data_IF_858361909111
#
_entry.id   IF_858361909111
#
_cell.length_a   1.000
_cell.length_b   1.000
_cell.length_c   1.000
_cell.angle_alpha   90.00
_cell.angle_beta   90.00
_cell.angle_gamma   90.00
#
_symmetry.space_group_name_H-M   'P 1'
#
loop_
_entity.id
_entity.type
_entity.pdbx_description
1 polymer ?
#
# COMPACT_ATOMS: atom_id res chain seq x y z
N UNK A 1 2.67 9.01 3.45
CA UNK A 1 3.78 9.14 1.98
C UNK A 1 4.37 7.86 2.84
N UNK A 2 4.98 7.50 1.30
CA UNK A 2 6.19 6.57 1.54
C UNK A 2 7.68 7.28 0.84
N UNK A 3 8.24 7.21 1.82
CA UNK A 3 9.78 7.30 1.42
C UNK A 3 9.90 6.43 0.40
N UNK A 4 10.92 6.60 -0.29
CA UNK A 4 12.29 5.60 -1.09
C UNK A 4 13.55 5.81 -0.84
N UNK A 5 14.44 4.63 -1.13
CA UNK A 5 16.09 4.91 -1.11
C UNK A 5 16.35 4.99 -2.39
N UNK A 6 15.96 5.60 -3.91
CA UNK A 6 16.52 6.17 -4.65
C UNK A 6 15.90 7.57 -5.14
N UNK A 7 15.05 8.28 -4.76
CA UNK A 7 15.29 9.73 -4.77
C UNK A 7 15.71 10.46 -3.62
N UNK A 8 15.88 9.71 -2.18
CA UNK A 8 17.04 10.42 -1.17
C UNK A 8 18.03 9.64 -0.91
N UNK A 9 19.21 9.83 -0.45
CA UNK A 9 20.01 8.94 0.55
C UNK A 9 19.23 8.42 2.30
N UNK A 10 19.62 7.45 2.45
CA UNK A 10 19.12 6.70 3.61
C UNK A 10 18.95 7.32 4.98
N UNK A 11 20.46 7.83 5.04
CA UNK A 11 21.13 8.96 5.75
C UNK A 11 20.37 9.69 6.01
N UNK A 12 19.88 10.42 5.29
CA UNK A 12 18.95 12.20 5.26
C UNK A 12 17.37 11.81 5.41
N UNK A 13 17.44 10.50 5.12
CA UNK A 13 16.08 10.37 5.27
C UNK A 13 15.71 9.84 7.24
N UNK A 14 17.14 8.95 7.35
CA UNK A 14 17.01 8.96 8.75
C UNK A 14 17.14 10.29 9.74
N UNK A 15 17.88 11.22 9.22
CA UNK A 15 18.01 12.52 10.02
C UNK A 15 16.68 13.34 9.83
N UNK A 16 16.50 13.43 9.05
CA UNK A 16 15.20 13.94 8.95
C UNK A 16 13.44 13.70 9.68
N UNK A 17 13.24 11.99 9.77
CA UNK A 17 12.38 11.39 10.89
C UNK A 17 12.59 11.37 11.95
N UNK A 18 14.27 11.73 12.46
CA UNK A 18 14.34 12.12 13.57
C UNK A 18 13.90 13.22 14.26
N UNK A 19 14.15 13.91 13.29
CA UNK A 19 13.62 15.49 13.60
C UNK A 19 12.58 15.69 13.67
N UNK A 20 11.41 14.84 12.97
CA UNK A 20 10.07 14.51 13.20
C UNK A 20 9.05 14.24 14.29
N UNK A 21 10.41 13.17 14.70
CA UNK A 21 9.93 12.17 16.14
C UNK A 21 10.13 13.60 16.89
N UNK A 22 11.46 13.76 17.18
CA UNK A 22 11.56 15.02 18.33
C UNK A 22 10.26 15.76 18.22
N UNK A 23 9.85 16.57 17.62
CA UNK A 23 8.39 17.22 17.34
C UNK A 23 7.48 16.60 18.33
N UNK A 24 7.34 14.90 17.54
CA UNK A 24 6.13 14.37 18.05
C UNK A 24 6.14 13.21 18.73
N UNK A 25 6.70 12.95 19.63
CA UNK A 25 7.62 11.35 20.65
C UNK A 25 6.31 10.22 20.36
N UNK A 26 6.74 8.87 20.04
CA UNK A 26 5.58 8.34 20.19
C UNK A 26 4.38 8.54 18.76
N UNK A 27 4.64 9.43 18.31
CA UNK A 27 3.31 9.23 17.22
C UNK A 27 3.79 9.10 15.39
N UNK A 28 4.86 8.95 15.64
CA UNK A 28 5.82 8.93 14.14
C UNK A 28 6.55 7.26 13.85
N UNK A 29 6.14 7.08 12.48
CA UNK A 29 6.77 6.26 11.81
C UNK A 29 6.95 6.67 10.68
N UNK A 30 8.15 5.64 10.81
CA UNK A 30 8.93 5.92 8.88
C UNK A 30 8.05 5.04 8.17
N UNK A 31 7.82 5.49 6.84
CA UNK A 31 6.67 4.24 5.98
C UNK A 31 7.88 4.26 4.84
N UNK A 32 8.21 3.39 4.22
CA UNK A 32 9.17 3.42 3.42
C UNK A 32 8.64 1.99 1.93
N UNK A 33 9.01 2.15 1.27
CA UNK A 33 8.79 0.98 -0.18
C UNK A 33 10.08 1.18 -0.80
N UNK A 34 9.83 0.70 -2.17
CA UNK A 34 10.41 0.25 -3.61
C UNK A 34 10.78 1.42 -4.32
N UNK A 35 9.65 2.11 -4.06
CA UNK A 35 9.53 3.32 -4.92
C UNK A 35 8.47 3.21 -6.45
N UNK A 36 7.77 3.55 -6.71
CA UNK A 36 7.08 3.20 -8.05
C UNK A 36 7.23 4.39 -8.72
N UNK A 37 6.15 4.90 -8.92
CA UNK A 37 5.32 6.19 -9.72
C UNK A 37 6.36 7.25 -9.28
N UNK A 38 6.43 7.88 -8.41
CA UNK A 38 7.40 8.83 -7.98
C UNK A 38 9.05 8.89 -8.44
N UNK A 39 9.68 7.51 -8.11
CA UNK A 39 10.90 7.62 -8.65
C UNK A 39 10.87 7.08 -10.23
N UNK A 40 10.00 6.31 -10.95
CA UNK A 40 10.00 6.96 -12.86
C UNK A 40 9.23 7.90 -12.85
N UNK A 41 8.70 8.93 -12.16
CA UNK A 41 8.29 9.98 -12.74
C UNK A 41 9.91 11.05 -12.77
N UNK A 42 10.78 10.96 -11.77
CA UNK A 42 11.87 11.51 -11.79
C UNK A 42 13.25 10.60 -12.70
N UNK A 43 12.74 9.24 -13.25
CA UNK A 43 13.33 9.24 -14.63
C UNK A 43 14.83 7.78 -13.75
N UNK A 44 14.34 7.72 -12.88
CA UNK A 44 14.98 6.39 -11.99
C UNK A 44 14.08 5.42 -12.27
N UNK A 45 14.87 3.87 -11.42
CA UNK A 45 14.42 2.96 -11.66
C UNK A 45 13.99 3.03 -10.07
N UNK A 46 13.10 1.66 -9.64
CA UNK A 46 12.60 1.29 -8.28
C UNK A 46 14.11 0.63 -7.75
N UNK A 47 13.96 0.83 -6.60
CA UNK A 47 14.81 0.06 -5.52
C UNK A 47 14.94 -1.71 -5.95
N UNK A 48 16.29 -2.08 -5.99
CA UNK A 48 15.60 -3.81 -5.63
C UNK A 48 15.94 -3.97 -4.37
N UNK A 49 15.10 -5.02 -4.00
CA UNK A 49 14.80 -5.41 -2.62
C UNK A 49 16.05 -5.52 -1.50
N UNK A 50 17.13 -6.22 -2.03
CA UNK A 50 18.15 -5.53 -1.42
C UNK A 50 18.71 -4.34 -1.16
N UNK A 51 18.59 -3.31 -1.91
CA UNK A 51 18.66 -1.80 -1.59
C UNK A 51 18.25 -1.50 -0.91
N UNK A 52 16.60 -1.62 -1.04
CA UNK A 52 15.64 -1.42 0.50
C UNK A 52 15.82 -1.81 1.47
N UNK A 53 16.40 -3.23 1.63
CA UNK A 53 16.43 -3.81 2.67
C UNK A 53 17.95 -3.41 3.50
N UNK A 54 18.93 -3.10 3.13
CA UNK A 54 19.95 -2.29 2.95
C UNK A 54 19.76 -0.92 3.55
N UNK A 55 18.69 -0.32 2.95
CA UNK A 55 17.97 0.85 3.40
C UNK A 55 17.82 0.78 4.98
N UNK A 56 17.06 -0.36 4.72
CA UNK A 56 15.80 -0.03 6.64
C UNK A 56 17.71 -0.18 7.61
N UNK A 57 18.16 -1.50 6.91
CA UNK A 57 19.37 -1.44 8.40
C UNK A 57 19.98 -0.30 8.60
N UNK A 58 20.54 0.70 7.56
CA UNK A 58 21.22 1.76 7.86
C UNK A 58 20.32 2.56 8.44
N UNK A 59 19.11 3.16 8.03
CA UNK A 59 18.27 3.80 8.95
C UNK A 59 18.36 3.34 10.54
N UNK A 60 17.88 2.35 10.53
CA UNK A 60 18.06 1.59 12.03
C UNK A 60 18.84 1.64 12.97
N UNK A 61 20.08 1.62 12.34
CA UNK A 61 21.26 1.89 13.29
C UNK A 61 21.71 3.74 13.51
N UNK A 62 21.33 4.19 12.35
CA UNK A 62 21.14 5.78 12.56
C UNK A 62 20.41 6.28 13.53
N UNK A 63 19.33 5.41 13.34
CA UNK A 63 18.03 6.06 14.36
C UNK A 63 18.26 5.81 15.75
N UNK A 64 19.31 4.56 15.78
CA UNK A 64 19.39 4.00 17.27
C UNK A 64 20.39 4.66 18.22
N UNK A 65 21.51 5.61 16.92
CA UNK A 65 22.41 6.32 17.18
C UNK A 65 24.11 5.76 17.09
N UNK A 66 23.91 4.18 16.51
CA UNK A 66 24.91 3.51 15.77
C UNK A 66 25.96 4.12 14.96
N UNK A 67 26.97 4.04 15.08
CA UNK A 67 28.05 4.58 13.83
C UNK A 67 27.53 4.13 12.77
N UNK A 68 27.46 4.33 11.65
CA UNK A 68 27.14 4.04 10.56
C UNK A 68 28.06 4.06 9.30
N UNK A 69 28.99 3.14 8.30
CA UNK A 69 29.59 3.32 7.03
C UNK A 69 28.95 4.07 6.27
N UNK A 70 29.03 5.24 5.49
CA UNK A 70 28.27 5.68 4.53
C UNK A 70 29.00 5.65 3.12
N UNK A 71 30.16 5.40 3.51
CA UNK A 71 31.23 5.82 2.89
C UNK A 71 31.85 7.39 2.13
N UNK A 72 31.90 8.08 3.48
CA UNK A 72 32.71 9.06 3.99
C UNK A 72 33.81 8.54 4.78
N UNK A 73 34.97 9.69 4.77
CA UNK A 73 36.18 9.62 5.84
C UNK A 73 35.68 8.84 7.18
N UNK A 74 34.67 9.43 8.12
CA UNK A 74 34.63 8.49 8.95
C UNK A 74 32.82 8.30 9.33
N UNK A 75 32.68 7.02 10.00
CA UNK A 75 31.18 6.93 9.99
C UNK A 75 29.89 7.62 10.26
N UNK A 76 28.88 8.02 9.73
CA UNK A 76 27.97 9.05 10.21
C UNK A 76 27.15 8.62 11.45
N UNK A 77 26.42 9.04 12.18
CA UNK A 77 25.95 9.34 13.88
C UNK A 77 25.26 10.20 13.58
N UNK A 78 24.19 10.03 13.89
CA UNK A 78 22.64 11.07 14.56
C UNK A 78 23.38 11.46 15.75
N UNK A 79 23.34 12.75 15.79
CA UNK A 79 23.48 13.33 17.02
C UNK A 79 22.83 13.29 18.43
N UNK A 80 21.07 13.14 17.65
CA UNK A 80 19.62 13.22 18.35
C UNK A 80 19.10 12.11 17.88
N UNK A 81 19.34 10.33 18.22
CA UNK A 81 18.67 9.58 17.93
C UNK A 81 17.49 9.13 18.36
N UNK A 82 16.33 8.75 17.45
CA UNK A 82 15.13 8.61 17.97
C UNK A 82 14.69 7.42 17.96
N UNK A 83 13.77 6.67 18.80
CA UNK A 83 13.25 5.52 18.56
C UNK A 83 12.25 5.61 17.20
N UNK A 84 11.95 5.72 16.18
CA UNK A 84 11.26 5.36 15.09
C UNK A 84 11.06 4.15 14.52
N UNK A 85 9.31 3.60 14.65
CA UNK A 85 9.44 2.52 14.06
C UNK A 85 9.70 2.42 12.81
N UNK A 86 10.15 1.46 11.95
CA UNK A 86 10.12 1.37 10.49
C UNK A 86 8.90 0.43 9.64
N UNK A 87 8.18 0.90 8.79
CA UNK A 87 7.35 0.23 8.22
C UNK A 87 7.52 0.17 6.74
N UNK A 88 7.36 -0.98 6.04
CA UNK A 88 7.59 -1.17 4.82
C UNK A 88 6.13 -1.55 3.92
N UNK A 89 5.74 -0.63 2.75
CA UNK A 89 5.08 -1.05 1.92
C UNK A 89 5.35 -1.99 1.04
N UNK A 90 4.50 -3.14 0.71
CA UNK A 90 5.11 -4.16 0.02
C UNK A 90 3.29 -5.14 -0.22
N UNK A 91 3.45 -5.44 -1.39
CA UNK A 91 2.50 -6.59 -1.64
C UNK A 91 3.28 -7.72 -2.83
N UNK A 92 4.16 -7.96 -3.16
CA UNK A 92 4.92 -9.22 -3.91
C UNK A 92 5.09 -10.03 -2.74
N UNK A 93 5.56 -11.35 -3.01
CA UNK A 93 6.06 -12.12 -2.10
C UNK A 93 7.05 -12.65 -1.81
N UNK A 94 8.58 -11.98 -2.07
CA UNK A 94 9.85 -11.68 -1.92
C UNK A 94 9.70 -10.36 -1.13
N UNK A 95 9.22 -9.32 -1.15
CA UNK A 95 9.38 -7.94 -0.24
C UNK A 95 8.51 -8.27 0.35
N UNK A 96 7.29 -8.90 1.19
CA UNK A 96 6.58 -9.42 2.06
C UNK A 96 7.58 -10.28 2.74
N UNK A 97 8.08 -11.18 2.44
CA UNK A 97 9.05 -11.76 3.66
C UNK A 97 10.19 -10.77 3.84
N UNK A 98 11.03 -10.54 2.52
CA UNK A 98 11.55 -9.53 3.46
C UNK A 98 11.45 -8.43 4.51
N UNK A 99 10.10 -7.74 4.04
CA UNK A 99 9.58 -6.90 5.41
C UNK A 99 9.43 -7.35 6.49
N UNK A 100 8.94 -8.72 6.43
CA UNK A 100 8.77 -9.44 7.75
C UNK A 100 10.14 -9.41 8.37
N UNK A 101 11.29 -9.82 7.60
CA UNK A 101 12.22 -10.47 8.20
C UNK A 101 13.36 -8.81 8.89
N UNK A 102 13.01 -7.56 8.94
CA UNK A 102 13.56 -6.50 9.00
C UNK A 102 12.67 -5.10 9.38
N UNK A 103 11.13 -5.39 8.77
CA UNK A 103 10.80 -4.31 9.11
C UNK A 103 10.16 -4.20 10.91
N UNK A 104 9.43 -3.17 11.38
CA UNK A 104 8.25 -3.47 12.65
C UNK A 104 6.83 -3.30 12.53
N UNK A 105 6.84 -2.96 11.15
CA UNK A 105 5.27 -3.18 10.46
C UNK A 105 5.63 -3.37 8.81
N UNK A 106 4.30 -3.69 8.42
CA UNK A 106 4.28 -3.60 6.79
C UNK A 106 2.38 -3.39 6.62
N UNK A 107 2.69 -2.48 5.70
CA UNK A 107 1.45 -1.94 4.72
C UNK A 107 1.22 -2.88 3.33
N UNK A 108 0.26 -3.66 3.55
CA UNK A 108 0.22 -4.87 2.28
C UNK A 108 -0.88 -3.74 1.71
N UNK A 109 -0.63 -3.98 0.28
CA UNK A 109 -1.57 -3.13 -0.87
C UNK A 109 -2.06 -4.78 -1.65
N UNK A 110 -2.86 -4.96 -1.39
CA UNK A 110 -3.25 -6.52 -1.87
C UNK A 110 -4.75 -6.67 -2.64
N UNK A 111 -5.30 -5.43 -2.50
CA UNK A 111 -6.79 -5.72 -2.45
C UNK A 111 -7.55 -6.15 -1.58
N UNK A 112 -8.70 -6.02 -1.54
CA UNK A 112 -10.05 -6.20 -0.61
C UNK A 112 -10.20 -7.78 -0.16
N UNK A 113 -9.82 -8.71 -0.90
CA UNK A 113 -9.98 -10.52 -1.18
C UNK A 113 -9.21 -10.88 0.67
N UNK A 114 -9.77 -11.73 1.28
CA UNK A 114 -9.32 -12.47 2.42
C UNK A 114 -8.01 -13.30 2.21
N UNK A 115 -7.82 -14.14 1.28
CA UNK A 115 -7.33 -14.91 0.32
C UNK A 115 -5.63 -14.23 0.42
N UNK A 116 -5.72 -13.16 -0.29
CA UNK A 116 -4.46 -11.96 -0.97
C UNK A 116 -4.12 -12.18 0.58
N UNK A 117 -5.17 -11.14 1.11
CA UNK A 117 -4.69 -10.88 2.60
C UNK A 117 -3.70 -11.66 3.28
N UNK A 118 -4.60 -12.90 3.76
CA UNK A 118 -4.29 -14.17 4.23
C UNK A 118 -2.33 -14.58 4.03
N UNK A 119 -2.46 -14.68 2.43
CA UNK A 119 -1.08 -14.95 1.77
C UNK A 119 -0.19 -14.19 2.27
N UNK A 120 -0.28 -12.89 2.36
CA UNK A 120 0.23 -11.57 2.40
C UNK A 120 1.45 -11.98 3.83
N UNK A 121 0.04 -12.18 4.84
CA UNK A 121 0.47 -11.91 6.39
C UNK A 121 1.25 -13.67 6.40
N UNK A 122 1.20 -14.35 5.95
CA UNK A 122 1.49 -15.62 5.95
C UNK A 122 3.15 -15.68 5.15
N UNK A 123 3.34 -14.78 3.89
CA UNK A 123 4.31 -14.08 4.25
C UNK A 123 5.70 -13.48 4.89
N UNK A 124 4.44 -12.32 5.66
CA UNK A 124 5.55 -11.85 6.58
C UNK A 124 6.05 -12.46 7.77
N UNK A 125 4.72 -12.82 8.33
CA UNK A 125 5.47 -14.04 9.65
C UNK A 125 6.14 -15.01 8.42
N UNK A 126 6.44 -15.58 7.92
CA UNK A 126 7.54 -16.57 7.38
C UNK A 126 9.15 -15.75 7.26
N UNK A 127 9.20 -14.33 7.26
CA UNK A 127 9.93 -13.78 6.86
C UNK A 127 10.62 -13.31 8.03
N UNK A 128 9.75 -13.30 9.46
CA UNK A 128 10.00 -12.74 10.76
C UNK A 128 10.70 -14.01 11.59
N UNK A 129 9.80 -15.71 11.28
CA UNK A 129 10.44 -16.54 11.79
C UNK A 129 11.82 -17.18 11.14
N UNK A 130 12.26 -16.87 9.75
CA UNK A 130 13.89 -17.13 8.83
C UNK A 130 14.38 -16.20 9.69
N UNK A 131 14.53 -15.36 10.66
CA UNK A 131 15.56 -14.85 11.63
C UNK A 131 15.73 -14.66 12.80
N UNK A 132 14.38 -15.53 13.33
CA UNK A 132 14.61 -16.19 14.86
C UNK A 132 13.77 -14.74 15.83
N UNK A 133 12.32 -13.75 14.84
CA UNK A 133 12.08 -13.09 15.51
C UNK A 133 10.61 -13.84 15.55
N UNK A 134 9.92 -13.36 16.68
CA UNK A 134 8.31 -13.63 16.57
C UNK A 134 7.58 -13.45 15.88
N UNK A 135 6.49 -14.08 15.06
CA UNK A 135 5.59 -13.89 13.65
C UNK A 135 4.82 -12.49 13.98
N UNK A 136 4.68 -12.77 15.71
CA UNK A 136 3.59 -11.64 16.40
C UNK A 136 4.35 -10.33 16.42
N UNK A 137 5.46 -10.29 16.27
CA UNK A 137 6.47 -8.94 16.47
C UNK A 137 6.30 -8.11 15.42
N UNK A 138 5.98 -8.20 13.98
CA UNK A 138 6.03 -7.32 12.93
C UNK A 138 4.54 -7.17 13.06
N UNK A 139 4.25 -5.67 13.14
CA UNK A 139 2.72 -5.41 13.00
C UNK A 139 2.10 -5.80 11.17
N UNK A 140 0.75 -5.67 11.14
CA UNK A 140 0.38 -5.42 9.45
C UNK A 140 -0.90 -4.00 9.68
N UNK A 141 -0.51 -3.86 8.55
CA UNK A 141 -1.51 -2.57 8.40
C UNK A 141 -2.25 -2.44 6.92
N UNK A 142 -3.38 -2.57 6.81
CA UNK A 142 -3.71 -2.41 5.54
C UNK A 142 -4.19 -1.23 4.95
N UNK A 143 -3.54 -1.36 3.21
CA UNK A 143 -3.97 -0.06 2.53
C UNK A 143 -5.15 -0.50 1.35
N UNK A 144 -6.25 0.22 1.42
CA UNK A 144 -7.73 -0.59 0.67
C UNK A 144 -7.60 0.80 -0.53
N UNK A 145 -7.69 0.70 -1.72
CA UNK A 145 -7.91 1.80 -2.13
C UNK A 145 -9.49 2.03 -2.79
N UNK A 146 -10.12 3.16 -2.15
CA UNK A 146 -11.34 3.35 -1.89
C UNK A 146 -12.11 4.22 -3.46
N UNK A 147 -12.85 3.81 -4.19
CA UNK A 147 -13.60 4.71 -5.02
C UNK A 147 -15.23 4.58 -4.07
N UNK A 148 -15.07 5.88 -3.52
CA UNK A 148 -16.29 6.53 -3.05
C UNK A 148 -17.42 7.56 -3.48
N UNK A 149 -17.94 6.63 -4.79
CA UNK A 149 -18.90 7.18 -5.93
C UNK A 149 -20.07 6.66 -5.83
N UNK A 150 -21.24 7.95 -5.74
CA UNK A 150 -22.58 7.01 -5.31
C UNK A 150 -23.27 6.52 -6.95
N UNK A 151 -23.11 6.75 -7.97
CA UNK A 151 -23.47 6.15 -8.99
C UNK A 151 -22.85 4.80 -9.34
N UNK A 152 -23.41 3.74 -9.37
CA UNK A 152 -22.83 2.46 -9.52
C UNK A 152 -22.26 1.55 -10.79
N UNK A 153 -22.70 2.27 -11.80
CA UNK A 153 -21.67 2.58 -12.86
C UNK A 153 -20.41 2.59 -13.16
N UNK A 154 -20.63 4.21 -12.36
CA UNK A 154 -18.86 4.96 -12.33
C UNK A 154 -18.53 4.42 -11.56
N UNK A 155 -18.69 3.79 -10.24
CA UNK A 155 -18.02 3.13 -9.69
C UNK A 155 -17.44 1.47 -9.75
N UNK A 156 -18.25 1.20 -10.41
CA UNK A 156 -18.06 -0.28 -11.26
C UNK A 156 -16.65 -0.26 -12.16
N UNK A 157 -17.11 0.66 -13.09
CA UNK A 157 -15.96 1.07 -14.39
C UNK A 157 -14.52 1.26 -13.67
N UNK A 158 -14.41 2.50 -12.44
CA UNK A 158 -13.28 3.00 -11.44
C UNK A 158 -12.81 1.58 -10.87
N UNK A 159 -13.40 0.62 -10.54
CA UNK A 159 -13.09 -0.06 -9.70
C UNK A 159 -12.77 -1.85 -10.72
N UNK A 160 -12.72 -1.47 -11.82
CA UNK A 160 -12.33 -2.49 -12.85
C UNK A 160 -11.11 -1.98 -13.29
N UNK A 161 -10.72 -0.86 -13.29
CA UNK A 161 -9.31 0.15 -13.64
C UNK A 161 -8.51 -0.48 -12.56
N UNK A 162 -9.14 -0.26 -11.28
CA UNK A 162 -7.99 -0.49 -10.16
C UNK A 162 -7.74 -2.14 -10.32
N UNK A 163 -8.90 -2.91 -10.57
CA UNK A 163 -8.11 -4.76 -10.38
C UNK A 163 -7.74 -4.74 -11.56
N UNK A 164 -7.80 -3.99 -13.18
CA UNK A 164 -6.34 -3.82 -14.42
C UNK A 164 -5.23 -3.64 -13.85
N UNK A 165 -5.30 -2.59 -13.04
CA UNK A 165 -4.02 -1.96 -12.49
C UNK A 165 -3.35 -2.70 -11.31
N UNK A 166 -3.74 -3.61 -10.87
CA UNK A 166 -3.28 -4.61 -9.99
C UNK A 166 -2.82 -5.74 -10.36
N UNK A 167 -3.48 -6.05 -11.46
CA UNK A 167 -3.06 -7.44 -12.79
C UNK A 167 -1.91 -6.84 -13.05
N UNK A 168 -2.00 -5.79 -14.08
CA UNK A 168 -0.92 -4.94 -14.40
C UNK A 168 0.75 -5.29 -13.75
N UNK A 169 0.51 -4.82 -12.31
CA UNK A 169 1.77 -4.77 -11.63
C UNK A 169 2.12 -6.30 -10.95
N UNK A 170 0.98 -7.02 -10.34
CA UNK A 170 0.96 -8.24 -9.88
C UNK A 170 -0.29 -9.17 -10.17
N UNK A 171 0.21 -9.84 -11.35
CA UNK A 171 -0.74 -10.73 -11.88
C UNK A 171 -0.96 -12.02 -11.20
N UNK A 172 0.25 -12.45 -10.28
CA UNK A 172 -0.18 -13.72 -9.33
C UNK A 172 -1.40 -13.01 -7.91
N UNK A 173 -2.04 -12.00 -8.06
CA UNK A 173 -3.16 -11.53 -7.51
C UNK A 173 -4.12 -12.09 -7.78
N UNK A 174 -4.56 -11.97 -8.90
CA UNK A 174 -5.16 -12.63 -9.73
C UNK A 174 -5.75 -14.47 -9.64
N UNK A 175 -4.20 -14.54 -9.73
CA UNK A 175 -3.69 -16.08 -9.87
C UNK A 175 -4.25 -17.02 -8.40
N UNK A 176 -3.51 -16.17 -7.18
CA UNK A 176 -4.21 -16.46 -5.84
C UNK A 176 -5.33 -16.80 -5.88
N UNK A 177 -6.42 -16.16 -6.29
CA UNK A 177 -7.57 -16.03 -5.92
C UNK A 177 -8.63 -16.86 -6.76
N UNK A 178 -7.92 -17.18 -8.45
CA UNK A 178 -8.72 -18.18 -9.01
C UNK A 178 -9.21 -17.49 -10.32
N UNK A 179 -8.95 -16.26 -10.63
CA UNK A 179 -9.38 -15.23 -11.88
C UNK A 179 -8.46 -15.19 -12.47
N UNK A 180 -9.26 -15.13 -14.13
CA UNK A 180 -8.26 -15.26 -15.07
C UNK A 180 -7.84 -13.90 -15.61
N UNK A 181 -7.04 -13.59 -16.21
CA UNK A 181 -7.17 -11.93 -17.16
C UNK A 181 -8.03 -12.18 -17.99
N UNK A 182 -8.50 -12.60 -19.12
CA UNK A 182 -9.61 -12.56 -20.17
C UNK A 182 -9.25 -11.89 -21.15
N UNK A 183 -8.47 -10.80 -21.17
CA UNK A 183 -8.33 -9.75 -22.20
C UNK A 183 -7.17 -10.42 -23.12
N UNK A 184 -7.31 -9.09 -24.04
CA UNK A 184 -5.55 -9.09 -24.55
C UNK A 184 -4.36 -8.94 -23.53
N UNK A 185 -3.12 -8.71 -24.30
CA UNK A 185 -2.40 -8.05 -23.63
C UNK A 185 -2.42 -6.62 -22.77
N UNK A 186 -2.06 -6.67 -21.27
CA UNK A 186 -2.25 -4.85 -20.43
C UNK A 186 -1.61 -3.57 -21.82
N UNK A 187 -0.13 -4.07 -22.44
CA UNK A 187 0.04 -3.07 -23.13
C UNK A 187 -0.63 -2.65 -24.24
N UNK A 188 -1.14 -3.65 -24.90
CA UNK A 188 -1.89 -3.59 -26.05
C UNK A 188 -3.62 -2.52 -26.01
N UNK A 189 -3.46 -2.83 -24.77
CA UNK A 189 -5.01 -2.63 -24.50
C UNK A 189 -5.01 -0.96 -24.24
N UNK A 190 -3.88 -0.71 -23.22
CA UNK A 190 -3.85 0.60 -22.73
C UNK A 190 -3.15 1.19 -24.05
N UNK A 191 -2.16 0.97 -24.95
CA UNK A 191 -1.91 1.49 -26.41
C UNK A 191 -3.12 1.98 -27.45
N UNK A 192 -4.69 0.84 -27.38
CA UNK A 192 -5.30 0.94 -28.02
C UNK A 192 -6.42 1.65 -27.57
N UNK A 193 -6.48 1.61 -26.33
CA UNK A 193 -7.61 2.46 -25.37
C UNK A 193 -7.01 4.02 -25.00
N UNK A 194 -5.91 3.96 -25.27
CA UNK A 194 -5.54 6.05 -24.96
C UNK A 194 -4.88 5.70 -23.35
N UNK A 195 -4.91 4.70 -22.75
CA UNK A 195 -4.56 4.57 -21.22
C UNK A 195 -2.98 5.23 -20.90
N UNK A 196 -2.87 5.88 -19.79
CA UNK A 196 -1.24 5.96 -19.68
C UNK A 196 -1.30 6.56 -18.38
N UNK A 197 -0.58 6.98 -17.50
CA UNK A 197 0.06 5.70 -17.49
C UNK A 197 0.48 4.42 -17.51
N UNK A 198 -1.00 3.59 -16.46
CA UNK A 198 -1.37 2.46 -16.22
C UNK A 198 -2.64 2.76 -16.21
N UNK A 199 -3.70 1.57 -15.76
CA UNK A 199 -4.51 1.71 -15.84
C UNK A 199 -6.01 2.22 -14.30
N UNK A 200 -4.74 2.18 -13.45
CA UNK A 200 -5.45 2.41 -12.08
C UNK A 200 -4.71 4.54 -11.81
N UNK A 201 -3.84 4.66 -12.34
CA UNK A 201 -3.05 6.27 -12.37
C UNK A 201 -4.03 7.05 -13.37
N UNK A 202 -4.84 5.97 -14.57
CA UNK A 202 -5.09 7.28 -15.87
C UNK A 202 -5.83 8.15 -15.33
N UNK A 203 -5.45 9.36 -15.90
CA UNK A 203 -6.22 10.61 -15.88
C UNK A 203 -7.80 10.35 -15.92
N UNK A 204 -8.72 9.16 -16.68
CA UNK A 204 -9.74 9.13 -17.06
C UNK A 204 -9.96 7.60 -16.37
N UNK A 205 -10.29 7.51 -15.16
CA UNK A 205 -10.32 5.95 -14.72
C UNK A 205 -11.88 5.78 -15.41
N UNK A 206 -12.89 6.23 -15.48
CA UNK A 206 -13.97 5.48 -15.96
C UNK A 206 -13.76 5.31 -17.90
N UNK A 207 -12.77 5.59 -18.48
CA UNK A 207 -12.66 5.98 -19.74
C UNK A 207 -11.31 4.16 -19.61
N UNK A 208 -10.67 4.07 -18.37
CA UNK A 208 -10.13 3.23 -18.48
C UNK A 208 -10.22 1.90 -18.40
N UNK A 209 -11.77 2.06 -17.08
CA UNK A 209 -12.59 0.54 -16.88
C UNK A 209 -13.29 0.30 -17.87
N UNK A 210 -13.72 0.94 -18.98
CA UNK A 210 -14.18 0.49 -20.45
C UNK A 210 -13.16 -0.13 -20.99
N UNK A 211 -12.32 0.64 -21.22
CA UNK A 211 -11.33 -0.44 -21.83
C UNK A 211 -10.73 -1.87 -21.21
N UNK A 212 -11.41 -2.30 -20.14
CA UNK A 212 -11.50 -3.48 -19.37
C UNK A 212 -12.81 -4.16 -19.03
N UNK A 213 -13.51 -3.45 -19.84
CA UNK A 213 -15.16 -3.84 -19.38
C UNK A 213 -15.11 -5.42 -19.46
N UNK A 214 -14.54 -5.56 -19.73
CA UNK A 214 -14.44 -7.83 -20.00
C UNK A 214 -14.03 -8.33 -18.48
N UNK A 215 -13.35 -7.74 -17.49
CA UNK A 215 -13.39 -8.07 -16.71
C UNK A 215 -14.80 -7.68 -15.50
N UNK A 216 -15.38 -8.75 -14.73
CA UNK A 216 -16.61 -8.63 -14.21
C UNK A 216 -16.58 -7.70 -12.50
N UNK A 217 -17.61 -7.71 -11.98
CA UNK A 217 -18.03 -6.94 -10.52
C UNK A 217 -16.84 -7.63 -9.82
N UNK A 218 -16.96 -8.85 -9.71
CA UNK A 218 -16.16 -9.66 -8.69
C UNK A 218 -14.52 -9.13 -8.94
N UNK A 219 -14.41 -9.04 -9.97
CA UNK A 219 -12.78 -8.60 -10.12
C UNK A 219 -12.46 -7.49 -9.25
N UNK A 220 -13.70 -5.84 -10.09
CA UNK A 220 -13.51 -5.27 -9.43
C UNK A 220 -13.70 -5.09 -7.41
N UNK A 221 -14.74 -5.88 -6.81
CA UNK A 221 -14.78 -5.68 -5.75
C UNK A 221 -13.72 -6.70 -4.98
N UNK A 222 -13.07 -7.29 -5.48
CA UNK A 222 -11.90 -8.10 -4.65
C UNK A 222 -10.73 -6.82 -4.85
N UNK A 223 -10.27 -6.12 -5.53
CA UNK A 223 -9.31 -5.36 -5.29
C UNK A 223 -9.29 -3.98 -4.54
N UNK A 224 -10.83 -3.17 -4.53
CA UNK A 224 -11.29 -1.57 -4.10
C UNK A 224 -12.65 -1.92 -3.41
N UNK A 225 -12.30 -1.04 -2.23
CA UNK A 225 -13.73 -1.01 -1.33
C UNK A 225 -14.36 0.48 -3.06
N UNK A 226 -15.83 -0.13 -3.11
CA UNK A 226 -16.47 0.73 -3.88
C UNK A 226 -17.83 1.03 -3.57
N UNK A 227 -18.74 1.85 -4.34
CA UNK A 227 -19.56 2.82 -3.68
C UNK A 227 -20.24 3.43 -3.15
N UNK A 228 -21.48 3.86 -2.52
CA UNK A 228 -21.68 4.54 -1.74
C UNK A 228 -21.14 4.00 -0.11
N UNK A 229 -21.43 5.12 0.82
CA UNK A 229 -21.25 5.06 2.31
C UNK A 229 -21.64 3.94 2.85
N UNK A 230 -22.65 3.28 3.00
CA UNK A 230 -23.44 2.42 3.20
C UNK A 230 -22.68 0.51 2.84
N UNK A 231 -22.67 0.71 1.08
CA UNK A 231 -21.83 -0.21 0.96
C UNK A 231 -20.06 -0.62 1.43
N UNK A 232 -19.49 0.56 1.35
CA UNK A 232 -18.22 0.68 1.88
C UNK A 232 -17.91 0.38 2.74
N UNK A 233 -19.04 0.75 4.25
CA UNK A 233 -18.93 0.40 4.98
C UNK A 233 -19.31 -1.20 5.14
N UNK A 234 -20.52 -1.87 4.89
CA UNK A 234 -20.47 -2.71 4.68
C UNK A 234 -19.14 -4.21 4.07
N UNK A 235 -18.45 -3.38 3.09
CA UNK A 235 -17.27 -4.46 2.42
C UNK A 235 -15.95 -4.17 3.77
N UNK A 236 -15.83 -2.98 4.27
CA UNK A 236 -14.76 -3.30 5.31
C UNK A 236 -15.45 -3.72 6.71
N UNK A 237 -15.97 -4.09 7.28
CA UNK A 237 -16.72 -4.66 7.98
C UNK A 237 -16.79 -6.18 8.04
N UNK A 238 -17.28 -6.47 6.52
CA UNK A 238 -17.02 -8.11 6.16
C UNK A 238 -15.40 -8.39 6.34
N UNK A 239 -14.76 -7.35 5.72
CA UNK A 239 -12.98 -7.93 5.42
C UNK A 239 -12.24 -7.79 6.81
N UNK A 240 -12.91 -7.35 8.08
CA UNK A 240 -12.01 -7.05 9.14
C UNK A 240 -12.94 -8.35 9.99
N UNK A 241 -14.06 -8.48 9.62
CA UNK A 241 -14.45 -10.03 10.58
C UNK A 241 -14.00 -10.90 10.26
N UNK A 242 -14.09 -10.86 8.86
CA UNK A 242 -12.90 -12.29 7.88
C UNK A 242 -11.72 -12.41 8.63
N UNK A 243 -10.73 -11.42 8.65
CA UNK A 243 -9.84 -10.89 8.73
C UNK A 243 -9.08 -11.50 10.33
N UNK A 244 -10.36 -10.91 11.25
CA UNK A 244 -10.27 -11.64 12.39
C UNK A 244 -10.56 -13.46 13.25
N UNK A 245 -11.50 -13.80 11.76
CA UNK A 245 -11.13 -15.18 12.19
C UNK A 245 -10.24 -15.68 11.20
N UNK A 246 -9.40 -15.44 10.80
CA UNK A 246 -8.38 -15.51 10.23
C UNK A 246 -7.01 -15.51 11.38
N UNK A 247 -7.49 -15.23 12.58
CA UNK A 247 -6.05 -14.44 13.38
C UNK A 247 -5.38 -13.53 12.86
N UNK A 248 -5.90 -12.71 12.00
CA UNK A 248 -5.16 -11.55 11.05
C UNK A 248 -5.77 -9.86 12.06
N UNK A 249 -5.10 -9.36 12.86
CA UNK A 249 -5.54 -7.97 13.53
C UNK A 249 -4.75 -7.17 12.84
N UNK A 250 -5.48 -5.80 12.09
CA UNK A 250 -4.61 -5.10 11.65
C UNK A 250 -4.48 -3.74 12.23
N UNK A 251 -3.29 -3.41 13.20
CA UNK A 251 -2.96 -1.80 13.78
C UNK A 251 -3.56 -1.06 13.02
N UNK A 252 -3.69 -0.81 11.47
CA UNK A 252 -3.44 0.49 10.77
C UNK A 252 -4.64 0.03 9.83
N UNK A 253 -6.21 0.25 9.35
CA UNK A 253 -6.45 0.15 8.34
C UNK A 253 -6.46 1.75 7.31
N UNK A 254 -6.06 2.00 6.40
CA UNK A 254 -5.51 3.23 5.57
C UNK A 254 -6.58 2.90 4.34
N UNK A 255 -7.60 4.00 4.31
CA UNK A 255 -8.62 3.96 3.21
C UNK A 255 -8.35 5.34 2.25
N UNK A 256 -7.52 4.64 1.02
CA UNK A 256 -6.85 5.47 0.03
C UNK A 256 -7.88 6.00 -0.99
N UNK A 257 -8.15 7.11 -0.90
CA UNK A 257 -8.84 8.04 -1.82
C UNK A 257 -8.59 7.59 -3.77
N UNK A 258 -9.50 7.21 -4.24
CA UNK A 258 -9.16 7.11 -5.56
C UNK A 258 -10.29 7.92 -6.48
N UNK A 259 -9.73 9.19 -6.71
CA UNK A 259 -10.87 10.44 -7.24
C UNK A 259 -10.91 10.45 -8.78
N UNK A 260 -11.77 10.63 -9.86
CA UNK A 260 -11.86 10.94 -11.02
C UNK A 260 -12.30 11.90 -11.45
N UNK A 261 -11.48 13.01 -12.03
CA UNK A 261 -9.94 12.82 -12.28
C UNK A 261 -9.22 12.53 -11.11
N UNK A 262 -7.87 12.74 -11.33
CA UNK A 262 -7.03 13.05 -10.23
C UNK A 262 -6.45 13.99 -9.79
N UNK A 263 -7.32 14.98 -10.09
CA UNK A 263 -6.97 16.35 -9.67
C UNK A 263 -7.23 16.94 -7.98
N UNK A 264 -6.42 17.87 -7.66
CA UNK A 264 -7.19 18.32 -6.24
C UNK A 264 -8.48 19.38 -6.53
N UNK A 265 -9.65 18.09 -6.39
CA UNK A 265 -10.65 18.48 -6.63
C UNK A 265 -11.61 18.71 -5.28
N UNK A 266 -12.35 19.30 -5.28
CA UNK A 266 -14.01 19.62 -3.97
C UNK A 266 -14.01 18.16 -3.60
N UNK A 267 -14.02 17.33 -4.90
CA UNK A 267 -14.17 15.96 -4.04
C UNK A 267 -13.26 14.94 -3.42
N UNK A 268 -11.99 15.30 -3.55
CA UNK A 268 -10.95 15.07 -2.42
C UNK A 268 -11.38 15.74 -1.23
N UNK A 269 -11.56 16.88 -1.05
CA UNK A 269 -12.13 17.53 0.19
C UNK A 269 -12.99 16.73 0.61
N UNK A 270 -14.09 16.71 -0.17
CA UNK A 270 -15.65 15.99 0.24
C UNK A 270 -15.04 15.02 1.19
N UNK A 271 -13.98 14.02 0.32
CA UNK A 271 -13.73 12.55 1.24
C UNK A 271 -13.56 12.89 1.97
N UNK A 272 -12.51 13.78 2.61
CA UNK A 272 -11.99 14.05 3.84
C UNK A 272 -12.84 14.10 4.76
N UNK A 273 -14.10 15.44 4.60
CA UNK A 273 -15.02 15.48 5.45
C UNK A 273 -16.50 14.38 5.29
N UNK A 274 -16.19 13.45 4.80
CA UNK A 274 -17.58 12.58 4.48
C UNK A 274 -17.25 11.26 4.90
N UNK A 275 -16.24 10.91 4.32
CA UNK A 275 -15.41 9.45 4.94
C UNK A 275 -15.23 9.05 6.82
N UNK A 276 -14.65 10.18 7.65
CA UNK A 276 -14.63 9.92 8.69
C UNK A 276 -15.93 9.71 9.78
N UNK A 277 -17.32 10.72 8.89
CA UNK A 277 -18.66 10.92 9.58
C UNK A 277 -18.99 9.40 9.18
N UNK A 278 -19.25 9.13 7.61
CA UNK A 278 -20.59 8.40 7.12
C UNK A 278 -19.99 7.00 7.14
N UNK A 279 -18.38 6.63 6.93
CA UNK A 279 -17.88 5.36 6.58
C UNK A 279 -17.26 5.07 8.44
N UNK A 280 -16.22 5.82 8.53
CA UNK A 280 -15.68 5.47 9.98
C UNK A 280 -16.34 5.00 11.03
N UNK A 281 -17.74 6.08 11.71
CA UNK A 281 -18.53 6.04 12.52
C UNK A 281 -19.04 4.81 12.34
N UNK A 282 -19.40 4.37 11.32
CA UNK A 282 -20.20 3.49 10.97
C UNK A 282 -20.01 2.02 11.11
N UNK A 283 -17.83 2.47 10.94
CA UNK A 283 -17.19 0.82 11.07
C UNK A 283 -17.28 0.61 12.46
N UNK A 284 -16.84 1.43 13.04
CA UNK A 284 -17.21 1.62 14.69
C UNK A 284 -17.60 0.93 15.21
N UNK A 285 -19.44 1.21 14.92
CA UNK A 285 -20.25 0.43 15.64
C UNK A 285 -20.96 -0.60 14.94
N UNK A 286 -20.04 -0.86 13.85
CA UNK A 286 -20.34 -2.40 13.64
C UNK A 286 -19.41 -3.48 13.76
N UNK A 287 -18.21 -3.26 14.80
CA UNK A 287 -17.27 -3.86 14.91
C UNK A 287 -16.84 -4.33 16.23
N UNK A 288 -17.41 -3.33 17.12
CA UNK A 288 -17.16 -2.87 18.54
C UNK A 288 -18.52 -4.19 19.04
#
# INVERSE_FOLDING_TARGET
LLANPMTRHPSVTASSIATVAELAPDRTILSMGIGDTAVRLAGLRPARIKELESSVHMMRSLLNGDPVDVGAAKPAVLPFPQNVPIWLAAGGPKTLEMAGSCADGVFIRVGTNLKNIEQSVKRIRSGAAKVGRLEESVKVGAVFHTVFVDDEETSLLMGKSMAAGYYEYSPMLFDNIGFEWGGADPELLKKYGGVWPDFHHAPDLIQSGKVVDFLEENHANAFCLRGNASQITHQIVSILKGCHDLKIDFEYVVLQPIPNPPTPDPGSQSYIERVPKEILAAVKDNIA
#
